data_IF_501774305905
#
_entry.id   IF_501774305905
#
_cell.length_a   1.000
_cell.length_b   1.000
_cell.length_c   1.000
_cell.angle_alpha   90.00
_cell.angle_beta   90.00
_cell.angle_gamma   90.00
#
_symmetry.space_group_name_H-M   'P 1'
#
loop_
_entity.id
_entity.type
_entity.pdbx_description
1 polymer ?
#
# COMPACT_ATOMS: atom_id res chain seq x y z
N UNK A 1 40.10 34.58 19.00
CA UNK A 1 38.61 33.59 18.89
C UNK A 1 38.86 32.45 17.73
N UNK A 2 38.36 31.16 18.13
CA UNK A 2 38.87 29.84 17.09
C UNK A 2 38.17 30.05 16.55
N UNK A 3 38.70 30.31 15.18
CA UNK A 3 37.82 30.31 13.78
C UNK A 3 37.25 28.66 13.98
N UNK A 4 36.44 27.96 14.12
CA UNK A 4 35.62 26.39 13.47
C UNK A 4 35.24 27.13 12.06
N UNK A 5 36.18 27.16 11.10
CA UNK A 5 35.74 27.22 9.68
C UNK A 5 35.57 25.48 9.40
N UNK A 6 34.30 24.73 9.63
CA UNK A 6 34.13 23.62 9.51
C UNK A 6 32.30 23.23 9.45
N UNK A 7 31.83 24.11 8.44
CA UNK A 7 30.61 23.89 8.04
C UNK A 7 30.73 22.48 7.10
N UNK A 8 30.55 21.62 8.07
CA UNK A 8 29.91 19.79 7.36
C UNK A 8 28.78 19.71 6.50
N UNK A 9 29.29 19.61 5.03
CA UNK A 9 28.00 19.61 4.26
C UNK A 9 27.42 18.24 4.11
N UNK A 10 26.40 18.24 4.56
CA UNK A 10 25.52 17.42 4.42
C UNK A 10 25.16 16.74 3.03
N UNK A 11 26.06 14.86 3.05
CA UNK A 11 26.00 14.05 1.43
C UNK A 11 24.51 13.69 1.88
N UNK A 12 23.57 13.85 2.10
CA UNK A 12 22.11 13.17 2.41
C UNK A 12 21.06 14.26 1.29
N UNK A 13 20.87 13.00 0.24
CA UNK A 13 20.56 13.79 -1.02
C UNK A 13 19.29 12.77 -1.93
N UNK A 14 20.11 11.40 -1.58
CA UNK A 14 19.67 9.96 -2.30
C UNK A 14 18.10 10.14 -1.51
N UNK A 15 17.41 9.66 -3.27
CA UNK A 15 15.76 9.27 -2.95
C UNK A 15 15.53 8.76 -3.79
N UNK A 16 14.62 6.83 -4.13
CA UNK A 16 14.19 6.44 -4.50
C UNK A 16 12.81 6.79 -5.28
N UNK A 17 12.84 6.64 -6.75
CA UNK A 17 11.51 6.49 -7.32
C UNK A 17 10.10 5.78 -6.15
N UNK A 18 9.04 6.79 -6.21
CA UNK A 18 8.14 5.96 -5.75
C UNK A 18 7.07 5.27 -6.53
N UNK A 19 6.45 4.15 -5.72
CA UNK A 19 6.23 3.06 -6.30
C UNK A 19 5.10 2.96 -6.54
N UNK A 20 4.51 4.00 -6.34
CA UNK A 20 2.76 4.62 -6.45
C UNK A 20 1.94 3.53 -5.98
N UNK A 21 2.21 3.27 -4.86
CA UNK A 21 1.61 2.18 -3.91
C UNK A 21 0.22 2.76 -3.47
N UNK A 22 -0.62 2.04 -2.88
CA UNK A 22 -2.28 2.15 -1.91
C UNK A 22 -3.32 1.71 -2.83
N UNK A 23 -4.42 2.03 -2.72
CA UNK A 23 -6.00 1.65 -2.72
C UNK A 23 -6.07 2.12 -4.31
N UNK A 24 -6.47 1.33 -5.17
CA UNK A 24 -6.75 1.30 -6.44
C UNK A 24 -8.07 0.94 -6.68
N UNK A 25 -9.54 0.24 -5.92
CA UNK A 25 -10.61 0.24 -6.08
C UNK A 25 -11.03 1.00 -4.65
N UNK A 26 -12.15 1.96 -4.73
CA UNK A 26 -12.33 2.11 -3.46
C UNK A 26 -13.65 1.61 -2.94
N UNK A 27 -14.22 1.05 -2.01
CA UNK A 27 -15.44 0.73 -1.45
C UNK A 27 -16.20 1.19 -2.11
N UNK A 28 -17.94 0.26 -2.56
CA UNK A 28 -18.91 0.69 -3.24
C UNK A 28 -18.24 0.98 -5.18
N UNK A 29 -17.02 0.44 -5.28
CA UNK A 29 -16.95 0.15 -6.76
C UNK A 29 -17.12 -1.12 -6.91
N UNK A 30 -17.37 -1.17 -8.37
CA UNK A 30 -17.61 -2.68 -8.80
C UNK A 30 -15.91 -3.29 -9.69
N UNK A 31 -15.42 -4.12 -9.02
CA UNK A 31 -14.25 -5.20 -9.54
C UNK A 31 -14.88 -6.13 -10.49
N UNK A 32 -14.11 -6.62 -11.36
CA UNK A 32 -13.90 -7.67 -12.33
C UNK A 32 -13.06 -8.52 -11.80
N UNK A 33 -13.06 -9.81 -12.26
CA UNK A 33 -12.19 -11.10 -11.49
C UNK A 33 -10.55 -10.54 -12.64
N UNK A 34 -9.52 -10.24 -10.96
CA UNK A 34 -7.68 -9.80 -11.78
C UNK A 34 -7.67 -8.79 -11.41
N UNK A 35 -8.90 -7.87 -11.14
CA UNK A 35 -9.05 -6.07 -10.76
C UNK A 35 -7.89 -5.85 -9.66
N UNK A 36 -7.31 -5.55 -10.16
CA UNK A 36 -6.36 -4.75 -8.33
C UNK A 36 -6.77 -4.04 -7.66
N UNK A 37 -6.96 -4.45 -6.44
CA UNK A 37 -7.89 -3.75 -5.67
C UNK A 37 -7.16 -2.37 -4.46
N UNK A 38 -5.81 -3.17 -3.95
CA UNK A 38 -4.40 -2.52 -3.14
C UNK A 38 -3.60 -2.64 -3.82
N UNK A 39 -2.51 -1.89 -4.13
CA UNK A 39 -1.06 -2.32 -4.05
C UNK A 39 -0.46 -1.75 -2.61
N UNK A 40 0.50 -2.55 -1.72
CA UNK A 40 1.03 -2.38 -0.09
C UNK A 40 2.34 -3.06 -0.45
N UNK A 41 2.51 -2.83 0.52
CA UNK A 41 4.32 -3.57 1.36
C UNK A 41 3.47 -3.55 2.51
N UNK A 42 3.94 -4.91 2.90
CA UNK A 42 3.03 -5.93 3.61
C UNK A 42 2.11 -6.07 3.46
N UNK A 43 1.25 -6.45 4.46
CA UNK A 43 -0.27 -6.81 4.50
C UNK A 43 -0.95 -5.83 5.51
N UNK A 44 -1.11 -4.65 5.59
CA UNK A 44 -1.95 -3.64 5.60
C UNK A 44 -3.36 -3.77 5.70
N UNK A 45 -3.59 -3.92 4.57
CA UNK A 45 -4.95 -4.37 4.49
C UNK A 45 -5.15 -6.18 4.08
N UNK A 46 -5.90 -6.73 4.57
CA UNK A 46 -5.76 -8.39 4.42
C UNK A 46 -7.01 -8.64 3.79
N UNK A 47 -6.63 -10.16 3.18
CA UNK A 47 -7.44 -10.64 2.47
C UNK A 47 -8.77 -11.11 3.00
N UNK A 48 -9.90 -10.45 2.76
CA UNK A 48 -10.94 -10.97 2.65
C UNK A 48 -11.92 -12.33 1.65
N UNK A 49 -13.53 -11.89 1.86
CA UNK A 49 -13.98 -12.78 0.80
C UNK A 49 -13.61 -12.93 -0.71
N UNK A 50 -13.63 -13.76 -1.39
CA UNK A 50 -13.09 -13.67 -2.76
C UNK A 50 -12.05 -12.57 -3.27
N UNK A 51 -11.03 -11.88 -2.43
CA UNK A 51 -10.27 -11.59 -2.72
C UNK A 51 -8.43 -12.12 -2.06
N UNK A 52 -7.72 -12.38 -3.50
CA UNK A 52 -6.44 -12.77 -3.63
C UNK A 52 -5.69 -11.72 -3.05
N UNK A 53 -4.38 -12.46 -2.59
CA UNK A 53 -3.08 -11.96 -2.39
C UNK A 53 -1.76 -12.28 -3.13
N UNK A 54 -1.26 -11.34 -3.90
CA UNK A 54 -0.16 -11.59 -4.44
C UNK A 54 1.35 -11.91 -3.66
N UNK A 55 2.19 -12.23 -4.48
CA UNK A 55 3.76 -12.68 -3.93
C UNK A 55 4.17 -11.03 -3.06
N UNK A 56 3.77 -10.26 -3.63
CA UNK A 56 4.20 -8.64 -3.52
C UNK A 56 3.36 -8.39 -1.85
N UNK A 57 2.29 -8.65 -1.51
CA UNK A 57 1.15 -8.40 -0.71
C UNK A 57 -0.07 -7.98 -1.52
N UNK A 58 0.17 -7.52 -2.71
CA UNK A 58 -1.12 -6.92 -3.35
C UNK A 58 -2.30 -7.40 -3.18
N UNK A 59 -3.40 -6.78 -3.32
CA UNK A 59 -4.86 -7.32 -3.40
C UNK A 59 -5.37 -7.32 -4.80
N UNK A 60 -6.03 -8.45 -5.05
CA UNK A 60 -6.79 -8.65 -5.87
C UNK A 60 -7.85 -9.31 -6.11
N UNK A 61 -9.37 -8.98 -6.92
CA UNK A 61 -10.40 -9.60 -7.00
C UNK A 61 -10.26 -10.96 -7.31
N UNK A 62 -11.14 -11.72 -6.81
CA UNK A 62 -11.10 -13.35 -7.61
C UNK A 62 -12.47 -14.04 -8.49
N UNK A 63 -13.31 -12.91 -8.35
CA UNK A 63 -14.29 -12.77 -8.80
C UNK A 63 -15.00 -11.61 -9.17
N UNK A 64 -16.19 -11.09 -10.04
CA UNK A 64 -16.87 -10.20 -10.26
C UNK A 64 -17.75 -9.21 -9.21
N UNK A 65 -17.68 -8.32 -8.62
CA UNK A 65 -18.84 -7.76 -7.55
C UNK A 65 -18.37 -6.46 -7.02
N UNK A 66 -18.62 -5.98 -5.63
CA UNK A 66 -18.42 -4.70 -5.30
C UNK A 66 -16.88 -4.59 -4.44
N UNK A 67 -16.29 -4.00 -4.31
CA UNK A 67 -15.35 -3.71 -2.93
C UNK A 67 -15.88 -3.47 -1.59
N UNK A 68 -15.83 -3.99 -0.89
CA UNK A 68 -16.01 -3.64 0.29
C UNK A 68 -14.82 -3.24 1.48
N UNK A 69 -14.70 -2.43 2.46
CA UNK A 69 -13.85 -2.35 2.97
C UNK A 69 -14.00 -2.30 4.89
N UNK A 70 -13.58 -3.46 5.49
CA UNK A 70 -14.19 -3.48 6.66
C UNK A 70 -13.02 -3.51 7.92
N UNK A 71 -13.53 -3.06 9.05
CA UNK A 71 -12.26 -3.24 10.26
C UNK A 71 -12.75 -4.00 11.32
N UNK A 72 -11.95 -4.92 11.00
CA UNK A 72 -12.33 -6.13 12.68
C UNK A 72 -11.75 -5.72 13.69
N UNK A 73 -12.18 -6.63 14.98
CA UNK A 73 -11.78 -6.30 16.15
C UNK A 73 -9.79 -6.06 16.24
N UNK A 74 -8.94 -5.83 16.56
CA UNK A 74 -7.50 -5.00 16.16
C UNK A 74 -7.00 -4.74 15.38
N UNK A 75 -7.55 -3.74 15.11
CA UNK A 75 -7.35 -3.13 13.62
C UNK A 75 -7.31 -3.78 12.72
N UNK A 76 -7.29 -5.04 12.31
CA UNK A 76 -7.02 -5.58 11.07
C UNK A 76 -8.03 -4.81 10.58
N UNK A 77 -7.85 -4.34 9.10
CA UNK A 77 -8.44 -4.09 7.91
C UNK A 77 -8.37 -5.05 6.47
N UNK A 78 -9.91 -5.48 6.38
CA UNK A 78 -10.17 -6.41 5.16
C UNK A 78 -11.01 -6.00 4.09
#
# INVERSE_FOLDING_TARGET
MAHKKGAGSSRNGRDSESKRLGVKLFGGQAAKAGNIIVRQRGTRHNPGLNVGVGRDHTLFALIDGEVEFKKKKENKIF
#
